data_IF_213579049805
#
_entry.id   IF_213579049805
#
_cell.length_a   1.000
_cell.length_b   1.000
_cell.length_c   1.000
_cell.angle_alpha   90.00
_cell.angle_beta   90.00
_cell.angle_gamma   90.00
#
_symmetry.space_group_name_H-M   'P 1'
#
loop_
_entity.id
_entity.type
_entity.pdbx_description
1 polymer ?
#
# COMPACT_ATOMS: atom_id res chain seq x y z
N UNK A 1 1.07 15.73 -13.64
CA UNK A 1 2.58 15.21 -14.17
C UNK A 1 2.85 15.42 -15.75
N UNK A 2 2.13 14.88 -16.28
CA UNK A 2 1.92 14.07 -17.79
C UNK A 2 1.87 15.05 -18.58
N UNK A 3 1.02 15.91 -18.35
CA UNK A 3 0.19 17.54 -18.94
C UNK A 3 1.51 18.91 -19.31
N UNK A 4 2.76 18.41 -17.82
CA UNK A 4 3.57 19.34 -17.76
C UNK A 4 4.46 19.17 -18.41
N UNK A 5 4.71 17.90 -18.00
CA UNK A 5 6.06 17.31 -19.15
C UNK A 5 5.82 17.60 -21.11
N UNK A 6 4.62 17.13 -21.42
CA UNK A 6 3.87 17.62 -22.67
C UNK A 6 4.62 19.26 -22.79
N UNK A 7 3.88 19.60 -21.94
CA UNK A 7 3.68 21.41 -21.96
C UNK A 7 5.12 21.80 -21.82
N UNK A 8 6.19 21.36 -21.00
CA UNK A 8 7.29 21.59 -21.48
C UNK A 8 8.44 21.34 -22.68
N UNK A 9 7.91 20.24 -23.17
CA UNK A 9 8.79 19.30 -24.21
C UNK A 9 7.92 20.17 -25.37
N UNK A 10 6.29 20.99 -25.20
CA UNK A 10 6.10 21.81 -26.54
C UNK A 10 6.90 23.16 -26.44
N UNK A 11 7.42 23.47 -25.05
CA UNK A 11 7.90 24.91 -25.52
C UNK A 11 9.21 24.72 -25.94
N UNK A 12 9.95 23.58 -25.50
CA UNK A 12 11.37 23.15 -25.88
C UNK A 12 10.81 23.32 -27.40
N UNK A 13 10.11 22.50 -27.90
CA UNK A 13 9.97 22.20 -29.52
C UNK A 13 9.81 24.17 -30.13
N UNK A 14 9.23 24.52 -29.37
CA UNK A 14 8.27 25.50 -30.05
C UNK A 14 9.95 26.61 -29.87
N UNK A 15 10.88 26.76 -29.11
CA UNK A 15 11.90 27.35 -28.46
C UNK A 15 12.65 26.87 -29.28
N UNK A 16 12.59 25.80 -29.74
CA UNK A 16 13.76 25.34 -30.77
C UNK A 16 13.51 25.70 -32.33
N UNK A 17 11.68 25.75 -33.01
CA UNK A 17 11.38 26.56 -34.00
C UNK A 17 11.35 27.74 -34.36
N UNK A 18 11.82 28.37 -33.56
CA UNK A 18 11.72 29.82 -33.13
C UNK A 18 13.09 30.48 -33.28
N UNK A 19 13.97 29.63 -32.64
CA UNK A 19 15.40 29.98 -32.62
C UNK A 19 15.73 29.39 -34.26
N UNK A 20 15.46 28.70 -35.10
CA UNK A 20 15.49 28.38 -36.10
C UNK A 20 14.97 29.62 -37.50
N UNK A 21 13.80 29.91 -37.18
CA UNK A 21 13.18 31.05 -37.81
C UNK A 21 13.77 32.26 -37.67
N UNK A 22 14.92 32.67 -37.08
CA UNK A 22 15.62 33.69 -36.81
C UNK A 22 16.68 33.73 -37.45
N UNK A 23 17.35 32.39 -37.28
CA UNK A 23 18.55 32.15 -37.86
C UNK A 23 18.39 32.14 -39.59
N UNK A 24 16.84 31.81 -39.89
CA UNK A 24 16.65 31.91 -41.29
C UNK A 24 15.96 32.84 -41.63
N UNK A 25 16.19 33.99 -41.57
CA UNK A 25 15.42 35.17 -42.07
C UNK A 25 14.72 35.25 -43.46
N UNK A 26 15.48 34.45 -44.30
CA UNK A 26 15.21 34.43 -45.82
C UNK A 26 14.19 33.56 -46.09
N UNK A 27 12.92 34.06 -46.64
CA UNK A 27 11.76 33.29 -46.53
C UNK A 27 12.04 31.53 -47.90
N UNK A 28 11.71 30.82 -46.64
CA UNK A 28 12.43 29.33 -47.16
C UNK A 28 10.84 29.22 -47.48
N UNK A 29 10.60 29.06 -48.50
CA UNK A 29 9.16 28.35 -49.24
C UNK A 29 9.55 27.07 -49.54
N UNK A 30 8.51 25.81 -48.76
CA UNK A 30 8.29 24.73 -48.72
C UNK A 30 7.54 24.30 -50.75
N UNK A 31 7.70 24.28 -51.46
CA UNK A 31 6.95 24.04 -52.53
C UNK A 31 6.61 22.52 -52.32
N UNK A 32 5.16 22.10 -52.37
CA UNK A 32 4.49 20.87 -52.14
C UNK A 32 4.09 20.29 -53.35
N UNK A 33 3.33 21.31 -54.21
CA UNK A 33 3.43 21.40 -55.57
C UNK A 33 3.57 22.83 -56.36
N UNK A 34 3.23 22.96 -57.61
CA UNK A 34 3.52 23.98 -58.36
C UNK A 34 3.15 25.12 -58.33
N UNK A 35 1.71 25.14 -57.42
CA UNK A 35 0.89 25.84 -56.90
C UNK A 35 0.77 25.91 -55.88
N UNK A 36 1.23 24.96 -55.08
CA UNK A 36 0.95 25.22 -53.08
C UNK A 36 2.44 25.59 -52.85
N UNK A 37 2.74 27.19 -52.81
CA UNK A 37 3.92 27.11 -51.59
C UNK A 37 3.91 27.39 -50.03
N UNK A 38 4.20 26.81 -49.05
CA UNK A 38 3.94 26.93 -48.04
C UNK A 38 5.32 27.28 -47.41
N UNK A 39 4.64 28.66 -46.65
CA UNK A 39 5.78 29.45 -46.18
C UNK A 39 6.39 29.05 -44.85
N UNK A 40 7.43 28.62 -44.38
CA UNK A 40 7.75 27.80 -43.16
C UNK A 40 7.67 28.73 -41.99
N UNK A 41 8.32 30.02 -42.39
CA UNK A 41 8.01 31.10 -40.46
C UNK A 41 6.88 31.28 -40.46
N UNK A 42 5.87 31.84 -41.60
CA UNK A 42 3.98 32.31 -41.23
C UNK A 42 3.77 30.71 -40.46
N UNK A 43 3.36 29.87 -40.63
CA UNK A 43 3.49 28.28 -40.36
C UNK A 43 4.24 28.05 -38.34
N UNK A 44 5.03 28.26 -38.75
CA UNK A 44 6.02 28.40 -37.20
C UNK A 44 5.02 29.75 -36.38
N UNK A 45 4.64 30.86 -36.96
CA UNK A 45 4.44 32.07 -36.17
C UNK A 45 2.67 31.40 -35.38
N UNK A 46 2.01 30.72 -36.64
CA UNK A 46 0.63 30.87 -36.72
C UNK A 46 0.89 29.27 -35.35
N UNK A 47 1.33 28.37 -35.57
CA UNK A 47 1.82 27.26 -34.42
C UNK A 47 1.96 27.66 -32.88
N UNK A 48 2.95 28.73 -32.82
CA UNK A 48 3.49 29.80 -31.78
C UNK A 48 2.19 30.10 -30.84
N UNK A 49 1.59 30.69 -31.80
CA UNK A 49 0.28 31.78 -31.13
C UNK A 49 -0.81 30.87 -30.98
N UNK A 50 -0.95 29.25 -31.66
CA UNK A 50 -1.90 28.36 -31.07
C UNK A 50 -1.86 27.91 -29.99
N UNK A 51 -0.19 27.33 -30.15
CA UNK A 51 0.18 26.79 -28.43
C UNK A 51 -0.21 27.72 -27.05
N UNK A 52 0.60 28.68 -27.33
CA UNK A 52 0.40 30.17 -26.62
C UNK A 52 -1.13 30.62 -26.14
N UNK A 53 -2.05 30.38 -26.63
CA UNK A 53 -3.41 30.39 -26.78
C UNK A 53 -3.97 29.47 -25.76
N UNK A 54 -3.78 28.18 -26.68
CA UNK A 54 -4.21 26.81 -25.59
C UNK A 54 -3.80 27.01 -23.87
N UNK A 55 -2.31 27.61 -23.96
CA UNK A 55 -1.37 27.56 -22.68
C UNK A 55 -2.63 28.95 -22.01
N UNK A 56 -2.69 29.59 -22.45
CA UNK A 56 -3.25 30.51 -21.99
C UNK A 56 -4.82 30.20 -21.24
N UNK A 57 -5.48 29.31 -22.03
CA UNK A 57 -6.88 28.86 -21.98
C UNK A 57 -7.00 28.17 -20.81
N UNK A 58 -5.65 27.18 -20.93
CA UNK A 58 -5.75 26.00 -19.71
C UNK A 58 -5.34 27.30 -18.51
N UNK A 59 -4.32 28.10 -18.35
CA UNK A 59 -4.25 29.25 -17.40
C UNK A 59 -5.24 29.43 -16.84
N UNK A 60 -6.15 30.13 -17.86
CA UNK A 60 -7.37 30.91 -17.53
C UNK A 60 -8.31 29.83 -17.03
N UNK A 61 -8.60 28.74 -16.97
CA UNK A 61 -9.30 27.65 -16.61
C UNK A 61 -8.84 27.42 -15.47
N UNK A 62 -7.05 27.02 -14.98
CA UNK A 62 -6.64 27.37 -13.74
C UNK A 62 -7.21 28.37 -13.15
N UNK A 63 -6.86 29.70 -13.08
CA UNK A 63 -7.17 30.58 -12.53
C UNK A 63 -8.83 31.06 -11.92
N UNK A 64 -9.60 30.73 -12.95
CA UNK A 64 -10.98 30.92 -12.44
C UNK A 64 -11.66 29.76 -12.10
N UNK A 65 -10.79 28.97 -11.93
CA UNK A 65 -11.45 27.60 -11.16
C UNK A 65 -10.40 26.88 -10.24
N UNK A 66 -10.10 27.91 -9.21
CA UNK A 66 -8.50 27.49 -8.18
C UNK A 66 -8.89 26.62 -7.52
N UNK A 67 -10.38 26.42 -7.29
CA UNK A 67 -10.54 24.50 -6.05
C UNK A 67 -10.48 23.22 -6.93
N UNK A 68 -10.39 23.57 -7.97
CA UNK A 68 -10.73 22.27 -8.56
C UNK A 68 -9.26 21.28 -8.90
N UNK A 69 -8.27 22.80 -9.68
CA UNK A 69 -6.65 21.79 -9.49
C UNK A 69 -6.19 21.67 -7.81
N UNK A 70 -6.42 22.51 -6.62
CA UNK A 70 -6.09 22.42 -5.38
C UNK A 70 -7.07 20.59 -5.02
N UNK A 71 -8.17 20.63 -5.45
CA UNK A 71 -8.89 19.60 -5.26
C UNK A 71 -7.86 18.23 -5.83
N UNK A 72 -7.90 18.23 -7.08
CA UNK A 72 -7.19 17.01 -8.18
C UNK A 72 -5.61 17.03 -7.13
N UNK A 73 -5.23 18.17 -6.62
CA UNK A 73 -4.08 17.59 -6.48
C UNK A 73 -4.01 17.25 -5.15
N UNK A 74 -4.76 17.69 -4.32
CA UNK A 74 -5.19 16.79 -2.46
C UNK A 74 -5.19 15.64 -2.94
N UNK A 75 -5.51 15.66 -3.81
CA UNK A 75 -6.41 13.96 -4.10
C UNK A 75 -5.47 12.68 -4.69
N UNK A 76 -4.76 13.69 -5.70
CA UNK A 76 -3.41 12.92 -6.59
C UNK A 76 -2.45 12.68 -4.85
N UNK A 77 -1.98 13.61 -3.97
CA UNK A 77 -1.20 13.71 -3.48
C UNK A 77 -1.61 12.46 -2.05
N UNK A 78 -3.14 12.91 -1.72
CA UNK A 78 -3.73 11.53 -0.58
C UNK A 78 -3.49 10.08 -1.35
N UNK A 79 -3.62 10.02 -2.40
CA UNK A 79 -3.29 8.83 -3.17
C UNK A 79 -1.96 8.12 -3.03
N UNK A 80 -1.00 9.51 -2.99
CA UNK A 80 0.23 8.84 -3.64
C UNK A 80 0.75 8.84 -1.88
N UNK A 81 0.29 8.90 -0.71
CA UNK A 81 0.25 8.70 0.36
C UNK A 81 -0.30 7.65 1.11
N UNK A 82 -1.31 7.14 0.55
CA UNK A 82 -2.17 5.84 0.50
C UNK A 82 -1.43 4.59 -0.42
N UNK A 83 -1.17 5.06 -1.35
CA UNK A 83 0.19 3.94 -2.04
C UNK A 83 1.20 3.92 -1.32
N UNK A 84 2.31 4.58 -0.80
CA UNK A 84 2.95 4.58 0.06
C UNK A 84 2.62 3.63 1.63
N UNK A 85 1.72 4.15 1.56
CA UNK A 85 1.04 3.21 3.00
C UNK A 85 0.83 1.53 2.79
N UNK A 86 0.20 1.23 1.39
CA UNK A 86 0.09 -0.15 1.16
C UNK A 86 1.87 -0.88 0.42
N UNK A 87 1.74 -0.17 0.23
CA UNK A 87 3.24 -0.43 -0.17
C UNK A 87 4.37 -0.97 0.85
N UNK A 88 4.39 0.29 1.74
CA UNK A 88 5.32 -0.45 3.30
C UNK A 88 4.61 -1.93 3.89
N UNK A 89 2.84 -2.05 4.04
CA UNK A 89 2.33 -2.78 4.85
C UNK A 89 2.96 -4.28 3.68
N UNK A 90 2.78 -4.00 2.47
CA UNK A 90 3.21 -5.28 1.35
C UNK A 90 4.78 -5.67 1.67
N UNK A 91 5.46 -4.60 1.79
CA UNK A 91 7.16 -5.13 2.36
C UNK A 91 6.77 -5.66 3.56
N UNK A 92 6.76 -5.15 4.40
CA UNK A 92 6.48 -5.96 5.52
C UNK A 92 6.05 -7.46 5.77
N UNK A 93 4.14 -7.69 5.10
CA UNK A 93 3.80 -8.87 5.06
C UNK A 93 5.18 -9.98 3.93
N UNK A 94 5.78 -9.37 2.83
CA UNK A 94 7.06 -9.77 2.36
C UNK A 94 8.19 -10.01 3.02
N UNK A 95 8.87 -9.12 3.82
CA UNK A 95 9.67 -9.55 5.14
C UNK A 95 9.30 -10.40 6.21
N UNK A 96 8.00 -10.47 6.67
CA UNK A 96 7.95 -12.05 7.35
C UNK A 96 7.60 -12.94 6.61
N UNK A 97 7.09 -12.86 5.38
CA UNK A 97 7.40 -14.35 4.67
C UNK A 97 8.72 -14.92 4.60
N UNK A 98 9.93 -13.91 4.49
CA UNK A 98 10.94 -14.03 3.76
C UNK A 98 11.90 -14.15 5.63
N UNK A 99 11.20 -14.29 6.73
CA UNK A 99 11.78 -14.37 7.69
C UNK A 99 13.01 -12.86 8.05
N UNK A 100 12.67 -12.30 7.49
CA UNK A 100 13.88 -11.28 7.64
C UNK A 100 13.94 -10.56 8.70
N UNK A 101 13.93 -10.82 10.27
CA UNK A 101 13.38 -10.13 11.29
C UNK A 101 13.92 -8.70 11.75
N UNK A 102 15.28 -8.55 10.58
CA UNK A 102 15.75 -6.89 10.54
C UNK A 102 14.81 -5.87 9.79
N UNK A 103 14.60 -6.71 9.18
CA UNK A 103 13.36 -5.87 7.61
C UNK A 103 11.98 -5.56 8.77
N UNK A 104 11.52 -6.64 9.23
CA UNK A 104 10.67 -6.90 9.92
C UNK A 104 10.71 -5.80 10.75
N UNK A 105 11.57 -5.44 11.83
CA UNK A 105 11.94 -4.85 12.92
C UNK A 105 11.41 -3.28 12.31
N UNK A 106 12.63 -3.06 11.16
CA UNK A 106 12.37 -1.84 10.88
C UNK A 106 11.52 -1.22 10.02
N UNK A 107 11.04 -2.19 9.35
CA UNK A 107 9.63 -1.78 8.64
C UNK A 107 8.23 -1.49 10.10
N UNK A 108 8.26 -1.89 10.94
CA UNK A 108 7.11 -1.87 12.41
C UNK A 108 7.22 -0.61 12.32
N UNK A 109 8.60 -0.49 12.77
CA UNK A 109 9.12 0.95 13.48
C UNK A 109 8.51 2.18 12.92
N UNK A 110 8.38 1.80 11.06
CA UNK A 110 8.20 2.76 10.96
C UNK A 110 6.59 2.78 10.81
N UNK A 111 5.81 2.13 10.93
CA UNK A 111 4.62 1.96 10.91
C UNK A 111 4.36 2.09 12.20
N UNK A 112 3.60 3.33 12.80
CA UNK A 112 3.03 3.67 14.10
C UNK A 112 2.64 2.34 14.93
N UNK A 113 3.36 1.90 16.38
CA UNK A 113 2.66 0.93 16.45
C UNK A 113 1.02 0.52 17.08
N UNK A 114 0.64 2.11 17.65
CA UNK A 114 -0.93 1.85 17.90
C UNK A 114 -1.70 2.29 16.52
N UNK A 115 -1.21 2.33 15.60
CA UNK A 115 -2.00 3.09 14.24
C UNK A 115 -1.97 1.76 13.18
N UNK A 116 -1.28 0.82 13.85
CA UNK A 116 -1.06 -0.40 12.42
C UNK A 116 -2.29 -1.18 12.76
N UNK A 117 -2.63 -1.83 11.78
CA UNK A 117 -4.00 -3.01 11.20
C UNK A 117 -3.47 -4.03 12.59
N UNK A 118 -4.19 -4.46 13.17
CA UNK A 118 -4.35 -5.86 13.52
C UNK A 118 -3.58 -6.98 12.95
N UNK A 119 -4.14 -7.55 11.66
CA UNK A 119 -3.08 -7.98 11.49
C UNK A 119 -1.58 -8.08 10.90
N UNK A 120 -1.09 -6.89 11.10
CA UNK A 120 0.44 -6.49 11.05
C UNK A 120 0.56 -6.48 12.69
N UNK A 121 0.27 -6.41 13.19
CA UNK A 121 0.09 -6.43 14.68
C UNK A 121 0.83 -7.82 15.32
N UNK A 122 -0.29 -8.11 14.93
CA UNK A 122 -0.20 -10.13 15.13
C UNK A 122 1.09 -10.54 14.32
N UNK A 123 1.42 -10.35 13.00
CA UNK A 123 2.18 -11.10 12.23
C UNK A 123 3.73 -10.70 13.14
N UNK A 124 3.73 -9.33 13.36
CA UNK A 124 4.72 -8.70 14.15
C UNK A 124 5.00 -9.63 15.45
N UNK A 125 3.90 -9.84 16.17
CA UNK A 125 4.31 -10.73 17.60
C UNK A 125 4.87 -12.01 16.82
N UNK A 126 3.91 -12.66 16.23
CA UNK A 126 4.25 -14.10 15.60
C UNK A 126 5.75 -14.12 15.42
N UNK A 127 6.07 -13.05 14.63
CA UNK A 127 8.18 -13.03 14.38
C UNK A 127 8.65 -12.90 15.24
N UNK A 128 8.22 -12.47 16.30
CA UNK A 128 9.07 -12.59 17.36
C UNK A 128 9.65 -13.36 18.39
N UNK A 129 8.51 -14.95 17.78
CA UNK A 129 8.21 -15.87 18.45
C UNK A 129 9.86 -16.66 18.47
N UNK A 130 11.25 -16.29 17.30
CA UNK A 130 11.99 -16.44 17.38
C UNK A 130 13.24 -16.27 18.42
N UNK A 131 12.87 -14.86 18.98
CA UNK A 131 13.60 -14.23 19.90
C UNK A 131 13.46 -13.92 21.10
N UNK A 132 11.80 -14.40 21.14
CA UNK A 132 11.48 -13.97 22.49
C UNK A 132 11.38 -15.15 23.58
N UNK A 133 11.66 -14.97 24.59
CA UNK A 133 11.36 -16.10 25.70
C UNK A 133 9.64 -16.33 25.55
N UNK A 134 9.31 -18.01 26.10
CA UNK A 134 8.11 -17.79 26.33
C UNK A 134 6.93 -17.23 26.73
N UNK A 135 7.20 -17.13 28.25
CA UNK A 135 6.62 -15.82 29.32
C UNK A 135 6.44 -14.33 28.60
N UNK A 136 7.56 -13.69 28.13
CA UNK A 136 6.99 -12.80 27.06
C UNK A 136 6.44 -12.87 25.66
N UNK A 137 5.94 -13.97 25.30
CA UNK A 137 5.62 -14.45 24.04
C UNK A 137 3.94 -14.30 24.60
N UNK A 138 3.73 -15.28 25.71
CA UNK A 138 2.38 -15.57 26.35
C UNK A 138 1.68 -13.89 26.90
N UNK A 139 2.52 -12.97 27.22
CA UNK A 139 2.03 -11.50 27.59
C UNK A 139 1.92 -10.71 26.80
N UNK A 140 2.60 -11.02 25.39
CA UNK A 140 2.31 -10.09 24.21
C UNK A 140 0.81 -10.77 24.14
N UNK A 141 0.79 -12.09 23.71
CA UNK A 141 -0.68 -12.70 23.13
C UNK A 141 -1.79 -12.15 24.23
N UNK A 142 -1.46 -11.83 25.74
CA UNK A 142 -2.78 -11.64 26.50
C UNK A 142 -3.00 -9.67 26.18
N UNK A 143 -1.62 -9.35 26.50
CA UNK A 143 -2.06 -7.62 25.90
C UNK A 143 -2.96 -7.61 24.76
N UNK A 144 -2.26 -8.40 23.48
CA UNK A 144 -3.31 -8.04 22.08
C UNK A 144 -4.97 -8.78 22.28
N UNK A 145 -4.67 -9.74 23.02
CA UNK A 145 -6.11 -10.29 23.76
C UNK A 145 -6.95 -9.19 24.06
N UNK A 146 -6.51 -8.29 25.33
CA UNK A 146 -6.85 -7.59 25.59
C UNK A 146 -7.48 -6.42 25.63
N UNK A 147 -6.37 -6.14 24.06
CA UNK A 147 -7.51 -4.58 23.39
C UNK A 147 -8.00 -5.13 21.93
N UNK A 148 -7.86 -6.39 21.66
CA UNK A 148 -8.95 -7.33 20.95
C UNK A 148 -9.53 -8.44 21.24
N UNK A 149 -10.56 -8.13 21.93
CA UNK A 149 -11.44 -9.54 22.62
C UNK A 149 -12.29 -10.04 21.40
N UNK A 150 -12.03 -11.35 21.51
CA UNK A 150 -13.29 -12.13 20.48
C UNK A 150 -12.38 -11.98 19.22
N UNK A 151 -11.70 -11.37 18.34
CA UNK A 151 -11.19 -11.59 17.46
C UNK A 151 -10.43 -12.70 17.24
N UNK A 152 -10.83 -13.51 16.06
CA UNK A 152 -10.06 -15.15 15.54
C UNK A 152 -8.46 -14.78 15.08
N UNK A 153 -8.38 -13.59 14.65
CA UNK A 153 -6.85 -13.18 14.49
C UNK A 153 -5.48 -13.37 15.35
N UNK A 154 -6.04 -12.76 16.88
CA UNK A 154 -5.64 -12.90 17.95
C UNK A 154 -5.46 -14.31 18.19
N UNK A 155 -6.63 -15.10 18.40
CA UNK A 155 -7.26 -16.31 19.30
C UNK A 155 -6.50 -17.41 18.39
N UNK A 156 -6.52 -17.82 17.08
CA UNK A 156 -5.86 -18.64 17.00
C UNK A 156 -4.84 -18.97 16.78
N UNK A 157 -3.51 -17.67 16.70
CA UNK A 157 -2.22 -17.44 16.83
C UNK A 157 -1.85 -17.92 18.11
N UNK A 158 -2.87 -17.35 19.20
CA UNK A 158 -2.23 -17.37 20.74
C UNK A 158 -2.44 -19.01 20.90
N UNK A 159 -3.28 -19.77 20.71
CA UNK A 159 -3.76 -21.13 20.99
C UNK A 159 -3.01 -21.92 20.34
N UNK A 160 -2.52 -21.89 18.94
CA UNK A 160 -1.50 -22.60 17.95
C UNK A 160 -0.23 -22.50 19.42
N UNK A 161 0.26 -21.49 19.89
CA UNK A 161 1.16 -20.72 20.26
C UNK A 161 1.41 -21.74 21.98
N UNK A 162 0.16 -21.60 22.24
CA UNK A 162 0.06 -22.36 23.97
C UNK A 162 -0.39 -24.01 23.55
N UNK A 163 -0.57 -24.49 22.50
CA UNK A 163 -0.54 -25.70 22.39
C UNK A 163 1.08 -26.37 22.35
N UNK A 164 2.19 -25.38 21.38
CA UNK A 164 3.20 -25.56 21.07
C UNK A 164 4.10 -25.78 22.44
N UNK A 165 3.65 -24.63 23.61
CA UNK A 165 4.55 -24.38 24.75
C UNK A 165 4.08 -25.91 25.47
N UNK A 166 2.76 -26.28 25.44
CA UNK A 166 2.11 -27.20 26.37
C UNK A 166 1.43 -26.23 27.72
N UNK A 167 1.01 -25.64 27.28
CA UNK A 167 0.31 -24.26 28.23
C UNK A 167 -1.22 -25.10 27.93
N UNK A 168 -1.70 -26.30 28.66
CA UNK A 168 -2.91 -26.59 28.41
C UNK A 168 -4.13 -26.15 28.26
N UNK A 169 -3.74 -25.78 29.89
CA UNK A 169 -5.08 -25.07 30.51
C UNK A 169 -5.44 -23.61 29.64
N UNK A 170 -4.82 -23.08 28.70
CA UNK A 170 -4.81 -22.10 27.88
C UNK A 170 -5.26 -22.40 27.03
N UNK A 171 -4.68 -23.05 26.53
CA UNK A 171 -5.11 -23.90 25.19
C UNK A 171 -6.56 -24.44 25.60
N UNK A 172 -7.21 -24.87 25.98
CA UNK A 172 -8.67 -25.35 26.04
C UNK A 172 -9.36 -24.49 26.03
N UNK A 173 -8.95 -23.21 26.95
CA UNK A 173 -9.92 -22.09 27.45
C UNK A 173 -10.17 -21.31 26.17
N UNK A 174 -9.09 -21.33 25.16
CA UNK A 174 -9.26 -20.20 23.72
C UNK A 174 -9.61 -21.49 22.97
N UNK A 175 -9.07 -22.89 22.83
CA UNK A 175 -9.91 -23.55 22.13
C UNK A 175 -11.60 -23.57 22.05
N UNK A 176 -12.15 -23.55 23.62
CA UNK A 176 -13.04 -23.30 23.37
C UNK A 176 -14.07 -22.00 23.35
N UNK A 177 -13.19 -21.10 23.83
CA UNK A 177 -13.87 -19.89 23.32
C UNK A 177 -13.61 -19.80 21.58
N UNK A 178 -13.06 -20.21 20.87
CA UNK A 178 -12.66 -20.10 19.64
C UNK A 178 -13.83 -20.92 18.85
N UNK A 179 -14.34 -22.05 19.39
CA UNK A 179 -15.66 -22.56 19.35
C UNK A 179 -16.89 -22.48 19.05
N UNK A 180 -17.07 -21.45 20.66
CA UNK A 180 -18.21 -20.64 20.77
C UNK A 180 -18.53 -19.26 19.77
N UNK A 181 -17.34 -18.64 19.26
CA UNK A 181 -17.14 -17.86 18.12
C UNK A 181 -17.72 -17.97 17.15
N UNK A 182 -16.79 -19.14 16.55
CA UNK A 182 -17.10 -19.67 14.90
C UNK A 182 -17.39 -21.44 15.37
N UNK A 183 -18.68 -21.78 15.39
CA UNK A 183 -18.86 -23.07 15.77
C UNK A 183 -18.30 -24.17 14.35
N UNK A 184 -17.89 -25.59 15.36
CA UNK A 184 -16.73 -26.04 14.34
C UNK A 184 -15.86 -25.67 13.61
N UNK A 185 -14.68 -24.65 14.63
CA UNK A 185 -13.60 -24.19 14.00
C UNK A 185 -12.80 -25.35 13.98
N UNK A 186 -12.02 -25.73 12.93
CA UNK A 186 -11.04 -26.60 12.50
C UNK A 186 -9.87 -26.96 13.89
N UNK A 187 -9.49 -25.63 13.72
CA UNK A 187 -8.22 -25.11 14.91
C UNK A 187 -8.58 -24.99 16.02
N UNK A 188 -9.86 -25.46 16.39
CA UNK A 188 -10.50 -25.08 17.75
C UNK A 188 -10.51 -26.63 18.22
N UNK A 189 -11.50 -27.20 16.97
CA UNK A 189 -11.25 -28.96 17.35
C UNK A 189 -10.03 -29.65 17.63
N UNK A 190 -9.30 -29.34 16.98
CA UNK A 190 -7.74 -29.79 16.60
C UNK A 190 -7.22 -29.47 18.50
N UNK A 191 -7.07 -28.29 18.79
CA UNK A 191 -6.16 -27.79 20.03
C UNK A 191 -7.21 -28.76 21.20
N UNK A 192 -9.02 -28.60 20.60
CA UNK A 192 -9.51 -29.63 22.21
C UNK A 192 -8.66 -30.95 21.94
N UNK A 193 -8.95 -31.61 21.14
CA UNK A 193 -8.11 -32.76 20.82
C UNK A 193 -7.07 -33.20 21.44
N UNK A 194 -6.21 -32.05 20.62
CA UNK A 194 -4.59 -32.18 21.52
C UNK A 194 -4.26 -32.19 23.00
N UNK A 195 -5.29 -31.56 23.72
CA UNK A 195 -5.70 -30.86 25.14
C UNK A 195 -6.12 -32.65 25.97
N UNK A 196 -7.31 -33.07 25.23
CA UNK A 196 -7.66 -34.35 25.57
C UNK A 196 -6.94 -35.83 25.55
N UNK A 197 -5.77 -35.58 24.72
CA UNK A 197 -4.72 -36.32 24.62
C UNK A 197 -4.04 -36.35 25.47
N UNK A 198 -3.55 -35.07 25.34
CA UNK A 198 -2.58 -35.08 26.65
C UNK A 198 -3.00 -35.05 27.98
N UNK A 199 -4.08 -35.38 28.31
CA UNK A 199 -4.84 -35.85 29.68
C UNK A 199 -5.14 -37.57 29.46
N UNK A 200 -5.02 -37.74 28.43
CA UNK A 200 -5.49 -39.66 28.71
C UNK A 200 -6.86 -39.77 28.54
N UNK A 201 -7.68 -37.93 28.00
CA UNK A 201 -9.21 -38.21 27.92
C UNK A 201 -9.45 -38.84 26.53
N UNK A 202 -9.31 -40.06 26.20
CA UNK A 202 -9.60 -40.66 24.67
C UNK A 202 -11.25 -40.49 24.50
N UNK A 203 -12.11 -40.64 25.56
CA UNK A 203 -13.56 -40.22 25.07
C UNK A 203 -14.18 -38.91 24.79
N UNK A 204 -13.82 -38.43 25.44
CA UNK A 204 -13.76 -37.23 24.70
C UNK A 204 -13.13 -36.23 23.73
N UNK A 205 -12.47 -37.09 23.03
CA UNK A 205 -11.86 -36.62 21.60
C UNK A 205 -12.95 -37.33 20.34
N UNK A 206 -13.62 -37.77 21.05
CA UNK A 206 -14.63 -38.51 19.94
C UNK A 206 -15.69 -38.04 19.69
N UNK A 207 -16.02 -37.01 20.65
CA UNK A 207 -17.61 -36.37 20.99
C UNK A 207 -17.74 -34.88 20.11
N UNK A 208 -16.25 -34.94 19.74
CA UNK A 208 -16.54 -33.51 18.93
C UNK A 208 -16.59 -33.44 17.49
#
# INVERSE_FOLDING_TARGET
>A
MRILILLAAALFALSGLGYFAILNSDTIFLYLSPSLSLNIPLWAVILVFSVLGFLASELRSLVLHPDRFFQRFRVSLEKARQQRRIDTYRDFHRACLSCDLRKVKRLFARITPRRAPLDIRVKNLISKRYIWDTPRMLQGFFQLRQEFPNELEVLLPYQQFTLEVGEWGIAEQLSHEIDRLAHNHPEALMGLREVYVQRGDWPACGRQ
#
